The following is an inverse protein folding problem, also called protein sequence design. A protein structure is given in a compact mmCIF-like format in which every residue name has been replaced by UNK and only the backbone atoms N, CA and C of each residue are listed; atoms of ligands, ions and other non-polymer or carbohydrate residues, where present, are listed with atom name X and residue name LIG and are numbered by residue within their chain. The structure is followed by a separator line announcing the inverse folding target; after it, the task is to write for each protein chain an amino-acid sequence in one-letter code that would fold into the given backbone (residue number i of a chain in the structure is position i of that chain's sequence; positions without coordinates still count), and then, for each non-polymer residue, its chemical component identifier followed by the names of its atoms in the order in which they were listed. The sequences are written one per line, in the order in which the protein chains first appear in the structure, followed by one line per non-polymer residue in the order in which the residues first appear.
data_IF_216466683961
#
_entry.id   IF_216466683961
#
_cell.length_a   1.000
_cell.length_b   1.000
_cell.length_c   1.000
_cell.angle_alpha   90.00
_cell.angle_beta   90.00
_cell.angle_gamma   90.00
#
_symmetry.space_group_name_H-M   'P 1'
#
loop_
_entity.id
_entity.type
_entity.pdbx_description
1 polymer ?
#
# COMPACT_ATOMS: atom_id res chain seq x y z
N UNK A 1 58.40 34.65 -46.87
CA UNK A 1 57.51 33.71 -46.96
C UNK A 1 58.17 33.32 -45.91
N UNK A 2 57.10 33.17 -45.41
CA UNK A 2 56.81 31.67 -43.79
C UNK A 2 56.72 30.57 -44.75
N UNK A 3 56.75 29.79 -43.84
CA UNK A 3 57.29 29.09 -42.39
C UNK A 3 57.90 28.09 -41.73
N UNK A 4 57.93 26.91 -40.83
CA UNK A 4 57.60 27.04 -39.61
C UNK A 4 58.54 25.46 -38.81
N UNK A 5 58.61 25.67 -37.62
CA UNK A 5 58.34 24.78 -36.88
C UNK A 5 60.32 23.83 -36.95
N UNK A 6 60.69 23.46 -35.56
CA UNK A 6 59.92 22.61 -34.61
C UNK A 6 61.04 22.47 -33.62
N UNK A 7 60.86 22.43 -32.31
CA UNK A 7 61.41 21.03 -31.00
C UNK A 7 62.65 21.26 -30.32
N UNK A 8 62.84 21.65 -29.14
CA UNK A 8 62.39 20.76 -27.80
C UNK A 8 62.74 21.38 -26.66
N UNK A 9 62.46 21.84 -25.84
CA UNK A 9 62.91 21.64 -24.68
C UNK A 9 61.72 21.21 -23.02
N UNK A 10 61.34 20.12 -23.48
CA UNK A 10 60.38 20.00 -21.95
C UNK A 10 60.86 20.24 -20.58
N UNK A 11 60.36 21.35 -19.51
CA UNK A 11 60.21 21.44 -18.65
C UNK A 11 59.07 20.46 -18.41
N UNK A 12 58.97 19.20 -17.57
CA UNK A 12 57.97 18.60 -17.04
C UNK A 12 57.57 19.09 -15.49
N UNK A 13 56.35 19.76 -15.76
CA UNK A 13 55.53 20.08 -14.70
C UNK A 13 54.73 19.47 -14.79
N UNK A 14 54.64 18.37 -13.65
CA UNK A 14 53.36 17.35 -13.55
C UNK A 14 52.21 17.83 -12.64
N UNK A 15 51.92 18.38 -13.33
CA UNK A 15 50.72 19.57 -12.78
C UNK A 15 49.61 18.73 -12.20
N UNK A 16 49.41 17.38 -11.81
CA UNK A 16 48.38 16.65 -11.20
C UNK A 16 47.38 17.51 -10.62
N UNK A 17 46.40 18.24 -10.98
CA UNK A 17 45.59 19.15 -10.28
C UNK A 17 44.70 18.38 -9.30
N UNK A 18 45.77 18.68 -7.91
CA UNK A 18 45.05 17.38 -7.22
C UNK A 18 44.60 18.90 -6.06
N UNK A 19 43.13 19.39 -6.87
CA UNK A 19 42.62 20.76 -6.08
C UNK A 19 42.24 19.86 -4.27
N UNK A 20 42.68 20.58 -3.60
CA UNK A 20 42.01 20.05 -1.83
C UNK A 20 40.70 20.19 -1.36
N UNK A 21 40.22 21.24 -2.12
CA UNK A 21 38.53 21.57 -2.25
C UNK A 21 37.90 20.06 -2.48
N UNK A 22 38.64 19.58 -3.46
CA UNK A 22 37.44 18.00 -4.11
C UNK A 22 37.64 17.18 -3.39
N UNK A 23 39.16 16.92 -2.51
CA UNK A 23 39.42 16.12 -1.45
C UNK A 23 38.61 16.46 -0.46
N UNK A 24 38.45 17.16 -0.11
CA UNK A 24 37.88 17.83 1.31
C UNK A 24 36.11 17.59 0.90
N UNK A 25 35.64 17.81 -0.17
CA UNK A 25 33.96 17.62 -0.88
C UNK A 25 34.11 16.03 -0.70
N UNK A 26 34.84 15.32 -1.01
CA UNK A 26 34.64 13.75 -0.98
C UNK A 26 34.79 13.14 0.51
N UNK A 27 35.58 13.75 1.02
CA UNK A 27 35.43 13.44 2.15
C UNK A 27 34.50 13.60 2.70
N UNK A 28 34.06 14.91 3.18
CA UNK A 28 33.14 15.15 3.85
C UNK A 28 31.10 14.84 3.42
N UNK A 29 31.26 14.42 1.91
CA UNK A 29 29.92 13.19 1.16
C UNK A 29 30.36 11.94 1.91
N UNK A 30 31.56 11.46 1.97
CA UNK A 30 31.93 10.07 2.98
C UNK A 30 31.32 9.65 3.89
N UNK A 31 31.54 11.14 4.65
CA UNK A 31 30.68 11.28 6.13
C UNK A 31 29.51 11.31 6.05
N UNK A 32 28.89 12.29 5.44
CA UNK A 32 27.44 12.47 5.36
C UNK A 32 26.96 10.69 4.76
N UNK A 33 27.08 10.06 3.98
CA UNK A 33 27.00 8.81 3.52
C UNK A 33 26.80 7.78 4.47
N UNK A 34 28.20 8.03 5.41
CA UNK A 34 28.26 6.71 6.47
C UNK A 34 27.15 7.19 7.38
N UNK A 35 27.17 8.38 8.12
CA UNK A 35 26.15 8.95 8.88
C UNK A 35 25.00 8.15 8.63
N UNK A 36 24.18 8.75 6.88
CA UNK A 36 23.01 7.79 6.68
C UNK A 36 22.65 6.52 6.83
N UNK A 37 23.88 5.99 6.19
CA UNK A 37 23.57 4.59 6.50
C UNK A 37 23.40 3.75 8.24
N UNK A 38 24.55 4.42 9.48
CA UNK A 38 24.15 4.42 10.48
C UNK A 38 22.80 4.93 10.90
N UNK A 39 22.72 5.64 10.71
CA UNK A 39 21.13 6.28 10.99
C UNK A 39 19.85 5.23 10.53
N UNK A 40 20.09 4.23 9.23
CA UNK A 40 19.30 3.56 8.23
C UNK A 40 19.32 2.57 8.94
N UNK A 41 20.34 1.68 9.57
CA UNK A 41 20.36 0.53 10.03
C UNK A 41 20.02 0.70 11.62
N UNK A 42 20.16 1.92 12.76
CA UNK A 42 19.70 2.13 14.43
C UNK A 42 17.85 2.27 13.56
N UNK A 43 17.81 2.70 12.65
CA UNK A 43 15.84 2.42 12.31
C UNK A 43 15.29 1.63 11.97
N UNK A 44 15.94 0.58 11.31
CA UNK A 44 15.85 -0.87 11.05
C UNK A 44 15.60 -1.63 12.91
N UNK A 45 17.33 -1.63 13.30
CA UNK A 45 16.69 -2.07 14.56
C UNK A 45 16.29 -1.64 15.57
N UNK A 46 15.65 -0.36 15.43
CA UNK A 46 14.66 -0.26 16.55
C UNK A 46 13.27 -0.76 16.25
N UNK A 47 12.90 -0.34 14.99
CA UNK A 47 12.01 -1.59 14.49
C UNK A 47 12.04 -2.67 14.83
N UNK A 48 12.71 -3.78 14.29
CA UNK A 48 13.20 -5.02 14.37
C UNK A 48 12.75 -5.40 16.49
N UNK A 49 13.33 -4.16 17.09
CA UNK A 49 12.49 -4.57 18.51
C UNK A 49 11.42 -4.08 18.93
N UNK A 50 11.10 -3.25 18.01
CA UNK A 50 9.49 -2.66 18.78
C UNK A 50 8.49 -4.04 18.06
N UNK A 51 8.94 -4.99 16.94
CA UNK A 51 8.06 -5.81 16.53
C UNK A 51 8.19 -7.14 17.49
N UNK A 52 9.67 -7.37 17.95
CA UNK A 52 9.93 -8.68 18.67
C UNK A 52 8.95 -8.32 20.31
N UNK A 53 9.21 -7.22 20.77
CA UNK A 53 8.42 -6.77 22.19
C UNK A 53 6.88 -6.74 21.85
N UNK A 54 5.98 -6.39 20.59
CA UNK A 54 4.78 -6.52 19.92
C UNK A 54 4.63 -7.65 20.46
N UNK A 55 5.22 -9.02 19.66
CA UNK A 55 5.08 -10.32 19.46
C UNK A 55 5.13 -10.67 21.22
N UNK A 56 5.98 -10.47 21.45
CA UNK A 56 5.98 -11.26 23.45
C UNK A 56 4.95 -10.79 23.91
N UNK A 57 4.17 -9.85 23.79
CA UNK A 57 3.06 -9.04 24.17
C UNK A 57 2.41 -9.69 24.26
N UNK A 58 2.27 -9.94 22.84
CA UNK A 58 0.87 -10.46 22.33
C UNK A 58 0.69 -11.80 22.53
N UNK A 59 1.90 -12.86 23.06
CA UNK A 59 2.08 -14.02 23.15
C UNK A 59 1.30 -14.00 24.96
N UNK A 60 2.01 -13.02 25.49
CA UNK A 60 2.18 -13.21 27.35
C UNK A 60 0.82 -12.87 27.29
N UNK A 61 -0.01 -11.68 26.77
CA UNK A 61 -1.14 -11.65 27.11
C UNK A 61 -2.29 -11.44 26.42
N UNK A 62 -2.76 -13.33 25.94
CA UNK A 62 -3.23 -13.33 24.84
C UNK A 62 -4.53 -12.92 25.46
N UNK A 63 -5.33 -13.08 26.09
CA UNK A 63 -6.56 -13.32 26.54
C UNK A 63 -6.56 -11.74 26.68
N UNK A 64 -5.88 -10.95 26.91
CA UNK A 64 -6.43 -9.44 27.23
C UNK A 64 -6.36 -9.22 25.24
N UNK A 65 -5.48 -9.34 24.57
CA UNK A 65 -5.84 -9.46 23.28
C UNK A 65 -7.42 -9.96 22.30
N UNK A 66 -7.32 -11.19 22.85
CA UNK A 66 -8.42 -11.61 22.60
C UNK A 66 -10.07 -11.11 23.02
N UNK A 67 -9.92 -10.45 24.05
CA UNK A 67 -11.18 -9.23 24.94
C UNK A 67 -10.93 -8.31 23.56
N UNK A 68 -10.60 -8.00 23.10
CA UNK A 68 -10.41 -6.73 21.84
C UNK A 68 -10.21 -5.40 22.73
N UNK A 69 -9.84 -5.57 24.20
CA UNK A 69 -9.64 -4.29 24.63
C UNK A 69 -8.12 -3.40 24.05
N UNK A 70 -7.16 -4.39 23.86
CA UNK A 70 -5.54 -4.01 23.81
C UNK A 70 -5.36 -4.11 21.96
N UNK A 71 -6.09 -5.33 21.46
CA UNK A 71 -5.89 -5.58 20.14
C UNK A 71 -5.93 -4.24 19.27
N UNK A 72 -6.79 -3.47 19.23
CA UNK A 72 -6.89 -2.39 18.42
C UNK A 72 -5.62 -1.29 18.91
N UNK A 73 -4.96 -1.36 19.77
CA UNK A 73 -3.71 -0.33 20.29
C UNK A 73 -2.65 -0.76 19.72
N UNK A 74 -2.64 -2.18 19.60
CA UNK A 74 -1.57 -3.23 19.01
C UNK A 74 -1.10 -2.53 17.60
N UNK A 75 -2.70 -3.06 17.04
CA UNK A 75 -3.00 -2.85 15.89
C UNK A 75 -2.63 -1.67 15.26
N UNK A 76 -2.64 -0.43 15.35
CA UNK A 76 -2.23 0.48 15.20
C UNK A 76 -1.14 0.98 15.31
N UNK A 77 0.29 -0.04 15.89
CA UNK A 77 1.45 0.07 16.14
C UNK A 77 1.88 -0.65 14.39
N UNK A 78 1.44 -1.70 14.12
CA UNK A 78 1.27 -2.28 12.87
C UNK A 78 1.09 -1.12 11.96
N UNK A 79 -0.59 -0.26 11.89
CA UNK A 79 -0.71 0.63 11.18
C UNK A 79 0.23 1.79 10.85
N UNK A 80 1.06 1.97 12.10
CA UNK A 80 1.97 2.87 11.79
C UNK A 80 3.04 2.83 10.61
N UNK A 81 3.70 1.31 11.21
CA UNK A 81 4.89 0.77 10.08
C UNK A 81 4.39 1.02 8.93
N UNK A 82 3.10 1.03 8.33
CA UNK A 82 2.68 0.82 7.00
C UNK A 82 2.87 2.44 6.60
N UNK A 83 2.52 3.01 7.59
CA UNK A 83 2.33 4.50 6.88
C UNK A 83 3.40 4.96 6.67
N UNK A 84 4.44 4.60 7.52
CA UNK A 84 5.89 5.55 7.69
C UNK A 84 6.49 5.04 6.72
N UNK A 85 6.74 4.42 5.59
CA UNK A 85 7.48 4.25 4.96
C UNK A 85 9.07 3.26 4.73
N UNK A 86 9.14 2.21 5.61
CA UNK A 86 9.77 0.99 6.03
C UNK A 86 11.09 1.11 4.89
N UNK A 87 12.29 0.75 5.70
CA UNK A 87 13.27 0.11 4.83
C UNK A 87 12.63 -1.02 4.47
N UNK A 88 13.30 -2.35 2.99
CA UNK A 88 12.48 -2.78 2.53
C UNK A 88 13.06 -4.04 3.81
N UNK A 89 14.03 -4.39 4.40
CA UNK A 89 13.93 -5.19 5.46
C UNK A 89 13.61 -5.41 6.39
N UNK A 90 13.17 -3.96 6.86
CA UNK A 90 12.28 -4.14 8.31
C UNK A 90 10.65 -4.25 6.96
N UNK A 91 10.22 -3.80 6.28
CA UNK A 91 8.98 -3.97 5.94
C UNK A 91 8.76 -5.30 5.64
N UNK A 92 9.86 -6.40 5.27
CA UNK A 92 9.40 -7.80 5.62
C UNK A 92 9.09 -8.63 6.66
N UNK A 93 9.77 -8.38 7.78
CA UNK A 93 9.37 -8.46 9.03
C UNK A 93 8.17 -7.75 9.90
N UNK A 94 7.81 -6.53 9.38
CA UNK A 94 6.29 -6.23 9.63
C UNK A 94 4.95 -7.26 8.84
N UNK A 95 5.66 -7.43 7.98
CA UNK A 95 4.71 -8.32 6.89
C UNK A 95 4.46 -9.36 7.24
N UNK A 96 5.35 -10.16 7.83
CA UNK A 96 5.63 -11.35 8.77
C UNK A 96 4.74 -10.96 10.21
N UNK A 97 5.52 -10.31 11.01
CA UNK A 97 4.69 -9.59 12.28
C UNK A 97 3.02 -9.95 12.15
N UNK A 98 2.90 -9.20 10.93
CA UNK A 98 1.61 -8.55 10.75
C UNK A 98 0.78 -10.08 10.45
N UNK A 99 1.03 -10.69 9.54
CA UNK A 99 0.14 -12.22 9.28
C UNK A 99 0.53 -13.17 10.65
N UNK A 100 1.73 -13.09 11.39
CA UNK A 100 1.56 -14.14 12.50
C UNK A 100 -0.05 -13.28 13.49
N UNK A 101 0.17 -12.05 13.84
CA UNK A 101 -1.13 -11.30 14.18
C UNK A 101 -2.64 -11.81 13.92
N UNK A 102 -2.78 -11.62 12.60
CA UNK A 102 -3.75 -11.81 11.91
C UNK A 102 -4.53 -13.27 11.51
N UNK A 103 -3.49 -14.08 12.14
CA UNK A 103 -3.82 -15.44 12.18
C UNK A 103 -4.35 -16.04 13.77
N UNK A 104 -3.35 -15.21 14.65
CA UNK A 104 -3.68 -15.44 16.18
C UNK A 104 -4.68 -14.91 16.42
N UNK A 105 -4.91 -13.56 16.18
CA UNK A 105 -6.33 -12.86 16.74
C UNK A 105 -7.36 -12.36 15.89
N UNK A 106 -7.48 -13.39 14.25
CA UNK A 106 -8.57 -12.96 13.64
C UNK A 106 -10.03 -12.88 14.34
N UNK A 107 -10.64 -13.43 15.36
CA UNK A 107 -11.60 -13.49 15.85
C UNK A 107 -11.98 -12.54 16.13
N UNK A 108 -11.16 -11.65 17.19
CA UNK A 108 -11.02 -10.41 17.72
C UNK A 108 -10.77 -9.40 17.41
N UNK A 109 -10.02 -9.33 16.24
CA UNK A 109 -10.28 -8.23 14.89
C UNK A 109 -11.09 -8.37 14.27
N UNK A 110 -12.32 -8.97 14.01
CA UNK A 110 -13.45 -9.02 13.04
C UNK A 110 -14.70 -9.18 14.26
N UNK A 111 -14.61 -9.37 15.74
CA UNK A 111 -15.53 -8.48 16.91
C UNK A 111 -15.29 -7.18 16.74
N UNK A 112 -16.55 -7.18 16.75
CA UNK A 112 -16.84 -5.15 16.72
C UNK A 112 -16.63 -4.54 15.53
N UNK A 113 -16.04 -3.00 15.93
CA UNK A 113 -16.24 -1.94 14.79
C UNK A 113 -15.07 -2.60 13.42
N UNK A 114 -15.74 -2.04 12.43
CA UNK A 114 -14.94 -2.24 10.90
C UNK A 114 -13.79 -1.23 10.62
N UNK A 115 -13.52 -0.50 11.42
CA UNK A 115 -12.36 0.84 11.13
C UNK A 115 -11.13 0.17 10.92
N UNK A 116 -11.09 -0.13 12.19
CA UNK A 116 -9.09 -1.07 11.91
C UNK A 116 -9.08 -1.51 10.70
N UNK A 117 -9.70 -2.42 10.25
CA UNK A 117 -9.90 -3.24 9.23
C UNK A 117 -10.00 -2.56 7.94
N UNK A 118 -10.64 -1.32 8.01
CA UNK A 118 -10.06 -0.19 7.14
C UNK A 118 -9.22 0.23 6.98
N UNK A 119 -8.32 0.43 8.30
CA UNK A 119 -6.61 1.56 7.62
C UNK A 119 -6.67 0.32 7.49
N UNK A 120 -5.82 -0.88 8.01
CA UNK A 120 -5.07 -1.96 7.56
C UNK A 120 -5.18 -1.82 5.71
N UNK A 121 -6.83 -2.35 5.28
CA UNK A 121 -6.89 -2.86 3.73
C UNK A 121 -6.10 -1.61 3.31
N UNK A 122 -6.65 -0.57 3.57
CA UNK A 122 -6.00 0.69 2.40
C UNK A 122 -4.33 1.19 2.66
N UNK A 123 -3.63 0.97 4.02
CA UNK A 123 -2.45 1.03 3.64
C UNK A 123 -1.41 -0.33 2.89
N UNK A 124 -2.24 -1.51 3.29
CA UNK A 124 -2.00 -2.93 2.41
C UNK A 124 -2.40 -2.14 0.88
N UNK A 125 -3.48 -1.73 -0.20
CA UNK A 125 -3.53 -1.55 -1.22
C UNK A 125 -2.51 -0.52 -1.50
N UNK A 126 -2.01 0.61 -0.72
CA UNK A 126 -0.66 0.98 -1.15
C UNK A 126 0.04 0.95 -1.35
N UNK A 127 0.28 -0.19 -0.41
CA UNK A 127 1.53 -1.20 -0.53
C UNK A 127 1.15 -2.03 -2.04
N UNK A 128 0.26 -2.44 -2.19
CA UNK A 128 -0.19 -3.18 -3.81
C UNK A 128 0.17 -2.32 -4.95
N UNK A 129 0.28 -0.86 -4.79
CA UNK A 129 0.94 -0.06 -5.64
C UNK A 129 2.80 0.48 -5.72
N UNK A 130 3.10 -0.42 -4.70
CA UNK A 130 4.75 -0.18 -4.98
C UNK A 130 5.28 -0.52 -5.98
N UNK A 131 6.75 0.52 -5.92
CA UNK A 131 6.67 0.26 -7.15
C UNK A 131 8.13 -1.40 -6.96
N UNK A 132 8.56 -1.55 -5.81
CA UNK A 132 9.42 -2.91 -5.15
C UNK A 132 8.18 -4.13 -5.51
N UNK A 133 8.48 -5.30 -6.03
CA UNK A 133 7.85 -6.37 -6.70
C UNK A 133 7.61 -7.42 -5.44
N UNK A 134 9.15 -6.89 -4.17
CA UNK A 134 8.73 -7.92 -2.54
C UNK A 134 7.81 -7.66 -2.09
N UNK A 135 7.57 -5.84 -1.94
CA UNK A 135 6.57 -5.63 -1.07
C UNK A 135 5.03 -5.69 -1.52
N UNK A 136 4.71 -5.75 -2.75
CA UNK A 136 3.61 -5.90 -3.54
C UNK A 136 3.59 -7.30 -3.46
N UNK A 137 4.06 -8.54 -3.51
CA UNK A 137 3.94 -9.27 -3.09
C UNK A 137 3.28 -10.30 -1.19
N UNK A 138 3.88 -9.70 -0.69
CA UNK A 138 3.79 -9.73 1.13
C UNK A 138 2.81 -8.73 1.08
N UNK A 139 2.47 -7.61 0.76
CA UNK A 139 1.47 -7.16 0.64
C UNK A 139 -0.15 -8.03 0.17
N UNK A 140 0.02 -8.47 -0.85
CA UNK A 140 -0.95 -9.30 -1.63
C UNK A 140 -1.19 -10.74 -0.70
N UNK A 141 0.02 -11.24 0.09
CA UNK A 141 -0.31 -12.23 0.81
C UNK A 141 -0.92 -11.99 2.50
N UNK A 142 -0.36 -10.80 2.54
CA UNK A 142 -1.20 -10.48 3.72
C UNK A 142 -2.68 -9.95 3.73
N UNK A 143 -3.39 -9.00 2.17
CA UNK A 143 -4.18 -8.79 1.86
C UNK A 143 -5.57 -10.14 1.81
N UNK A 144 -4.83 -11.05 1.33
CA UNK A 144 -5.46 -12.40 0.79
C UNK A 144 -5.46 -12.97 2.41
N UNK A 145 -4.90 -13.32 3.18
CA UNK A 145 -5.30 -13.57 4.12
C UNK A 145 -6.27 -12.99 4.96
N UNK A 146 -6.46 -11.87 5.19
CA UNK A 146 -7.56 -10.69 5.87
C UNK A 146 -8.29 -11.03 5.03
N UNK A 147 -9.04 -11.22 4.06
CA UNK A 147 -9.82 -11.70 3.47
C UNK A 147 -10.58 -13.26 3.86
N UNK A 148 -9.91 -14.11 4.01
CA UNK A 148 -9.21 -15.49 3.92
C UNK A 148 -10.09 -15.85 5.59
N UNK A 149 -9.35 -15.17 6.96
CA UNK A 149 -9.65 -14.82 7.88
C UNK A 149 -11.20 -14.48 8.01
N UNK A 150 -11.59 -13.38 7.54
CA UNK A 150 -13.00 -12.77 7.04
C UNK A 150 -14.28 -13.57 6.93
N UNK A 151 -13.45 -14.33 5.62
CA UNK A 151 -14.58 -15.02 5.20
C UNK A 151 -14.86 -16.83 6.75
N UNK A 152 -13.76 -16.82 7.03
CA UNK A 152 -13.81 -17.88 7.77
C UNK A 152 -14.93 -17.44 9.48
N UNK A 153 -14.79 -16.09 9.54
CA UNK A 153 -15.71 -15.82 10.91
C UNK A 153 -16.32 -15.22 10.41
N UNK A 154 -16.92 -15.51 9.90
CA UNK A 154 -18.54 -15.25 9.10
C UNK A 154 -18.93 -16.20 8.64
N UNK A 155 -18.44 -17.24 9.24
CA UNK A 155 -19.23 -18.98 9.22
C UNK A 155 -18.89 -19.49 7.77
N UNK A 156 -18.18 -18.74 6.63
CA UNK A 156 -18.39 -18.76 5.36
C UNK A 156 -19.67 -18.40 4.71
N UNK A 157 -20.33 -17.22 4.97
CA UNK A 157 -21.30 -17.23 4.24
C UNK A 157 -21.37 -15.86 3.81
N UNK A 158 -19.70 -15.23 3.46
CA UNK A 158 -20.09 -13.95 2.60
C UNK A 158 -18.58 -13.10 3.13
N UNK A 159 -18.03 -12.81 2.13
CA UNK A 159 -16.82 -11.62 2.79
C UNK A 159 -17.19 -10.39 2.97
N UNK A 160 -18.44 -9.62 3.90
CA UNK A 160 -19.39 -8.63 3.22
C UNK A 160 -18.35 -7.49 3.94
N UNK A 161 -17.72 -7.85 5.30
CA UNK A 161 -16.91 -6.88 5.77
C UNK A 161 -15.64 -6.29 5.16
N UNK A 162 -14.89 -7.41 4.89
CA UNK A 162 -13.70 -7.01 4.35
C UNK A 162 -13.66 -6.49 2.55
N UNK A 163 -14.72 -7.04 1.91
CA UNK A 163 -14.97 -7.18 0.39
C UNK A 163 -15.21 -5.04 0.76
N UNK A 164 -16.68 -4.98 1.67
CA UNK A 164 -17.15 -3.54 1.73
C UNK A 164 -15.85 -2.60 1.94
N UNK A 165 -15.08 -3.07 2.55
CA UNK A 165 -13.67 -2.06 3.09
C UNK A 165 -12.76 -1.85 2.13
N UNK A 166 -12.03 -3.15 1.38
CA UNK A 166 -11.67 -3.02 0.18
C UNK A 166 -12.32 -2.01 -1.10
N UNK A 167 -13.55 -2.10 -0.91
CA UNK A 167 -13.86 -1.16 -2.37
C UNK A 167 -13.69 0.09 -1.78
N UNK A 168 -14.63 0.37 -0.41
CA UNK A 168 -13.96 1.76 0.28
C UNK A 168 -12.43 2.19 0.09
N UNK A 169 -12.02 1.61 0.13
CA UNK A 169 -10.41 1.51 0.19
C UNK A 169 -9.84 2.45 -1.12
N UNK A 170 -10.10 1.61 -2.12
CA UNK A 170 -9.69 1.72 -3.53
C UNK A 170 -10.37 2.93 -3.70
N UNK A 171 -11.71 3.05 -3.66
CA UNK A 171 -12.48 4.19 -4.27
C UNK A 171 -12.02 5.60 -3.06
N UNK A 172 -10.86 5.29 -1.88
CA UNK A 172 -10.80 6.63 -1.30
C UNK A 172 -9.36 6.57 -1.98
N UNK A 173 -8.32 5.81 -2.39
CA UNK A 173 -7.70 5.88 -2.67
C UNK A 173 -7.07 6.59 -4.37
N UNK A 174 -8.14 6.13 -5.13
CA UNK A 174 -8.52 7.08 -6.20
C UNK A 174 -8.36 8.36 -6.15
N UNK A 175 -9.31 9.18 -5.12
CA UNK A 175 -9.53 10.35 -4.56
C UNK A 175 -7.84 11.15 -4.34
N UNK A 176 -7.09 10.22 -3.79
CA UNK A 176 -5.85 10.97 -3.13
C UNK A 176 -4.92 10.75 -4.44
N UNK A 177 -4.47 9.89 -5.28
CA UNK A 177 -3.57 9.46 -5.82
C UNK A 177 -4.01 9.13 -7.59
N UNK A 178 -3.19 9.97 -8.02
CA UNK A 178 -3.10 9.90 -9.48
C UNK A 178 -2.70 8.61 -9.91
N UNK A 179 -3.19 8.25 -10.95
CA UNK A 179 -2.46 6.64 -11.95
C UNK A 179 -2.32 5.95 -11.01
N UNK A 180 -3.28 5.34 -10.36
CA UNK A 180 -3.53 3.80 -9.19
C UNK A 180 -3.79 2.91 -10.56
N UNK A 181 -4.31 3.25 -11.76
CA UNK A 181 -4.99 2.42 -12.51
C UNK A 181 -3.74 1.80 -13.66
N UNK A 182 -2.39 1.34 -12.90
CA UNK A 182 -1.29 1.34 -13.23
C UNK A 182 -1.24 -0.18 -13.37
N UNK A 183 0.13 -1.01 -14.55
CA UNK A 183 0.25 -2.12 -14.61
C UNK A 183 0.99 -3.33 -12.89
N UNK A 184 1.70 -2.22 -12.44
CA UNK A 184 1.91 -2.96 -11.22
C UNK A 184 0.85 -3.24 -10.35
N UNK A 185 -0.21 -2.40 -9.79
CA UNK A 185 -1.58 -2.66 -9.20
C UNK A 185 -2.85 -3.72 -9.68
N UNK A 186 -2.28 -4.10 -10.80
CA UNK A 186 -3.08 -4.73 -11.74
C UNK A 186 -2.45 -6.11 -11.62
N UNK A 187 -1.17 -6.16 -11.25
CA UNK A 187 -0.60 -7.51 -11.26
C UNK A 187 -0.67 -7.90 -9.65
N UNK A 188 -0.88 -6.78 -9.07
CA UNK A 188 -1.10 -7.69 -7.74
C UNK A 188 -2.39 -8.37 -7.06
N UNK A 189 -3.83 -7.23 -8.08
CA UNK A 189 -4.68 -8.05 -8.14
C UNK A 189 -4.76 -9.73 -8.91
N UNK A 190 -4.04 -9.86 -9.67
CA UNK A 190 -3.92 -11.16 -10.39
C UNK A 190 -3.27 -11.86 -9.79
N UNK A 191 -2.45 -11.70 -8.34
CA UNK A 191 -1.68 -12.47 -7.42
C UNK A 191 -2.34 -12.77 -6.82
N UNK A 192 -3.61 -11.79 -6.28
CA UNK A 192 -4.39 -12.00 -5.22
C UNK A 192 -5.47 -13.38 -5.78
N UNK A 193 -5.82 -13.19 -6.86
CA UNK A 193 -6.78 -14.09 -7.24
C UNK A 193 -6.39 -15.70 -7.36
N UNK A 194 -4.76 -15.72 -7.47
CA UNK A 194 -3.59 -16.62 -7.76
C UNK A 194 -3.57 -17.25 -6.63
N UNK A 195 -3.82 -16.90 -5.41
CA UNK A 195 -3.66 -17.25 -4.12
C UNK A 195 -5.24 -17.96 -3.88
N UNK A 196 -5.78 -17.03 -3.83
CA UNK A 196 -7.62 -17.84 -3.67
C UNK A 196 -7.53 -19.06 -4.99
N UNK A 197 -7.48 -18.94 -5.62
CA UNK A 197 -7.82 -20.13 -7.18
C UNK A 197 -6.70 -21.34 -6.50
N UNK A 198 -5.10 -20.98 -5.84
CA UNK A 198 -4.17 -22.03 -5.55
C UNK A 198 -4.61 -22.52 -3.92
N UNK A 199 -5.32 -22.06 -3.30
CA UNK A 199 -5.31 -22.45 -1.79
C UNK A 199 -6.69 -23.58 -1.65
N UNK A 200 -5.92 -24.80 -1.60
CA UNK A 200 -6.44 -26.21 -1.47
C UNK A 200 -7.90 -25.98 -0.48
N UNK A 201 -7.55 -25.98 0.61
CA UNK A 201 -8.52 -25.24 1.47
C UNK A 201 -10.00 -24.54 1.16
N UNK A 202 -9.65 -23.80 0.46
CA UNK A 202 -10.78 -22.75 0.38
C UNK A 202 -11.38 -23.73 -1.39
N UNK A 203 -10.94 -23.97 -2.16
CA UNK A 203 -11.51 -24.39 -3.34
C UNK A 203 -12.97 -24.98 -3.54
N UNK A 204 -13.08 -26.01 -2.40
CA UNK A 204 -14.72 -25.92 -2.17
C UNK A 204 -15.41 -25.01 -1.72
N UNK A 205 -15.31 -23.98 -1.18
CA UNK A 205 -16.10 -22.71 -0.91
C UNK A 205 -16.37 -21.57 -1.74
N UNK A 206 -17.57 -20.94 -1.51
CA UNK A 206 -17.89 -20.11 -2.68
C UNK A 206 -16.69 -19.29 -2.38
N UNK A 207 -15.58 -18.69 -1.29
CA UNK A 207 -14.48 -17.98 -0.82
C UNK A 207 -13.76 -17.59 -2.48
N UNK A 208 -13.25 -18.43 -3.17
CA UNK A 208 -12.43 -17.91 -4.92
C UNK A 208 -13.59 -16.98 -5.48
N UNK A 209 -14.76 -17.52 -5.82
CA UNK A 209 -15.66 -16.53 -6.55
C UNK A 209 -15.68 -14.79 -5.85
N UNK A 210 -15.86 -14.77 -4.63
CA UNK A 210 -15.86 -13.62 -4.02
C UNK A 210 -14.70 -12.98 -4.23
N UNK A 211 -13.52 -13.48 -4.07
CA UNK A 211 -12.19 -12.80 -4.53
C UNK A 211 -12.37 -12.30 -5.75
N UNK A 212 -12.71 -13.06 -6.87
CA UNK A 212 -12.99 -13.06 -8.12
C UNK A 212 -13.37 -12.01 -8.62
N UNK A 213 -14.75 -11.67 -7.62
CA UNK A 213 -15.41 -10.54 -7.95
C UNK A 213 -15.84 -9.59 -7.47
N UNK A 214 -14.85 -9.79 -5.84
CA UNK A 214 -14.12 -8.20 -5.83
C UNK A 214 -13.22 -7.66 -6.52
N UNK A 215 -12.02 -8.31 -6.97
CA UNK A 215 -11.14 -7.54 -7.79
C UNK A 215 -11.54 -7.09 -9.60
N UNK A 216 -12.39 -7.99 -9.95
CA UNK A 216 -13.31 -7.49 -10.99
C UNK A 216 -14.00 -6.38 -10.95
N UNK A 217 -14.77 -6.23 -9.48
CA UNK A 217 -15.46 -4.83 -9.10
C UNK A 217 -14.31 -3.47 -8.99
N UNK A 218 -12.99 -3.92 -8.60
CA UNK A 218 -12.12 -3.01 -8.28
C UNK A 218 -11.28 -2.57 -9.27
N UNK A 219 -11.10 -3.51 -10.22
CA UNK A 219 -10.85 -3.10 -11.74
C UNK A 219 -11.60 -2.28 -12.88
N UNK A 220 -13.34 -2.77 -12.47
CA UNK A 220 -14.33 -1.41 -12.70
C UNK A 220 -13.85 -0.54 -12.40
N UNK A 221 -13.83 0.08 -11.14
CA UNK A 221 -13.72 1.11 -10.79
C UNK A 221 -12.32 2.00 -10.89
N UNK A 222 -11.47 0.99 -10.99
CA UNK A 222 -10.44 1.79 -11.34
C UNK A 222 -10.24 2.33 -13.14
N UNK A 223 -10.85 1.28 -13.91
CA UNK A 223 -10.96 1.75 -15.36
C UNK A 223 -12.05 3.03 -15.36
N UNK A 224 -13.52 2.91 -15.02
CA UNK A 224 -14.17 4.09 -14.70
C UNK A 224 -13.26 5.63 -14.33
N UNK A 225 -12.88 5.32 -13.47
CA UNK A 225 -11.36 6.51 -12.81
C UNK A 225 -10.76 7.09 -13.80
N UNK A 226 -10.06 6.18 -14.77
CA UNK A 226 -9.08 6.46 -15.48
C UNK A 226 -10.02 6.98 -16.47
N UNK A 227 -11.09 6.89 -17.22
CA UNK A 227 -11.72 7.37 -18.02
C UNK A 227 -12.48 8.88 -17.66
N UNK A 228 -12.60 8.92 -16.61
CA UNK A 228 -13.10 10.37 -15.26
C UNK A 228 -11.63 11.20 -15.96
N UNK A 229 -10.43 11.05 -16.12
CA UNK A 229 -9.32 11.56 -15.39
C UNK A 229 -9.06 11.98 -17.00
N UNK A 230 -8.99 11.05 -17.91
CA UNK A 230 -8.90 11.27 -19.37
C UNK A 230 -10.02 12.12 -20.11
N UNK A 231 -11.06 12.48 -19.40
CA UNK A 231 -12.52 13.06 -19.69
C UNK A 231 -12.67 14.40 -19.11
N UNK A 232 -11.80 14.78 -17.86
CA UNK A 232 -12.04 15.92 -17.38
C UNK A 232 -12.38 17.30 -17.72
N UNK A 233 -11.80 17.73 -18.63
CA UNK A 233 -12.09 18.74 -19.99
C UNK A 233 -13.80 18.60 -20.01
N UNK A 234 -14.25 17.63 -20.15
CA UNK A 234 -16.10 17.31 -21.09
C UNK A 234 -16.94 17.08 -20.05
N UNK A 235 -17.24 17.62 -19.32
CA UNK A 235 -18.66 17.93 -18.12
C UNK A 235 -19.51 16.91 -18.24
N UNK A 236 -20.28 16.63 -19.38
CA UNK A 236 -21.45 15.96 -19.57
C UNK A 236 -20.93 14.53 -19.54
N UNK A 237 -19.79 13.84 -20.28
CA UNK A 237 -19.50 12.77 -20.07
C UNK A 237 -18.63 12.11 -18.95
N UNK A 238 -18.16 13.40 -18.20
CA UNK A 238 -18.14 12.96 -16.84
C UNK A 238 -18.94 13.15 -15.46
N UNK A 239 -20.32 13.36 -15.94
CA UNK A 239 -21.38 13.51 -15.68
C UNK A 239 -21.74 11.91 -15.88
N UNK A 240 -21.86 11.68 -16.79
CA UNK A 240 -22.51 10.42 -17.03
C UNK A 240 -21.41 9.23 -16.78
N UNK A 241 -20.22 9.09 -16.65
CA UNK A 241 -19.16 8.18 -16.29
C UNK A 241 -19.37 7.93 -14.69
N UNK A 242 -19.43 9.21 -13.78
CA UNK A 242 -19.94 8.90 -12.70
C UNK A 242 -21.49 8.50 -12.15
N UNK A 243 -22.33 8.67 -13.10
CA UNK A 243 -23.76 7.89 -12.41
C UNK A 243 -23.71 6.84 -12.94
N UNK A 244 -23.09 6.16 -14.31
CA UNK A 244 -22.89 5.12 -14.72
C UNK A 244 -22.21 4.22 -13.26
N UNK A 245 -20.88 4.65 -13.06
CA UNK A 245 -20.41 4.05 -11.62
C UNK A 245 -21.47 3.84 -10.68
N UNK A 246 -22.09 5.08 -10.26
CA UNK A 246 -22.80 5.00 -8.88
C UNK A 246 -24.04 4.19 -9.13
N UNK A 247 -24.66 3.67 -10.70
CA UNK A 247 -25.67 2.61 -10.73
C UNK A 247 -25.25 1.31 -10.75
N UNK A 248 -23.34 1.03 -11.13
CA UNK A 248 -22.76 0.04 -10.53
C UNK A 248 -23.20 -0.82 -9.34
N UNK A 249 -22.82 0.35 -8.18
CA UNK A 249 -23.27 -0.31 -6.91
C UNK A 249 -24.57 -0.17 -6.37
N UNK A 250 -25.85 -0.38 -7.38
CA UNK A 250 -26.85 -0.09 -7.07
C UNK A 250 -27.83 -0.94 -6.18
N UNK A 251 -26.66 -2.38 -5.89
CA UNK A 251 -27.26 -3.54 -5.21
C UNK A 251 -26.40 -3.00 -4.00
N UNK A 252 -25.77 -2.34 -3.47
CA UNK A 252 -24.75 -2.26 -2.58
C UNK A 252 -25.29 -0.65 -1.84
N UNK A 253 -26.32 -0.57 -1.36
CA UNK A 253 -26.37 0.91 -0.48
C UNK A 253 -24.93 1.83 0.09
N UNK A 254 -24.94 1.13 0.72
CA UNK A 254 -23.34 1.40 1.97
C UNK A 254 -22.29 1.69 0.61
N UNK A 255 -22.03 0.98 -0.53
CA UNK A 255 -21.12 1.38 -1.45
C UNK A 255 -21.41 2.33 -2.27
N UNK A 256 -22.93 2.51 -2.66
CA UNK A 256 -22.90 3.82 -2.61
C UNK A 256 -22.97 4.88 -2.55
N UNK A 257 -22.91 4.84 -0.94
CA UNK A 257 -22.84 5.91 -0.20
C UNK A 257 -21.58 6.38 -0.01
N UNK A 258 -20.90 5.70 0.04
CA UNK A 258 -19.27 5.97 0.43
C UNK A 258 -18.88 6.28 -0.68
N UNK A 259 -19.17 6.26 -2.21
CA UNK A 259 -18.72 6.82 -3.70
C UNK A 259 -18.86 8.10 -3.76
N UNK A 260 -20.05 8.38 -3.30
CA UNK A 260 -21.14 9.60 -3.38
C UNK A 260 -20.26 10.82 -2.74
N UNK A 261 -19.97 10.06 -1.44
CA UNK A 261 -19.66 10.92 -0.47
C UNK A 261 -17.64 11.28 -0.27
N UNK A 262 -17.06 10.15 -1.31
CA UNK A 262 -16.38 10.64 -2.01
C UNK A 262 -15.69 11.78 -3.36
N UNK A 263 -16.89 11.31 -3.79
CA UNK A 263 -17.22 12.28 -5.29
C UNK A 263 -17.51 13.51 -5.07
N UNK A 264 -18.58 14.13 -3.90
CA UNK A 264 -18.57 14.88 -3.06
C UNK A 264 -17.31 15.90 -3.24
N UNK A 265 -16.67 15.16 -2.01
CA UNK A 265 -15.22 15.53 -1.59
C UNK A 265 -14.03 16.29 -2.91
N UNK A 266 -14.25 15.34 -3.91
CA UNK A 266 -13.22 15.39 -5.05
C UNK A 266 -13.83 16.74 -5.78
N UNK A 267 -14.87 16.97 -5.96
CA UNK A 267 -16.14 18.08 -6.50
C UNK A 267 -15.50 19.35 -5.87
N UNK A 268 -15.52 19.19 -4.31
CA UNK A 268 -15.44 20.39 -3.82
C UNK A 268 -13.80 20.55 -3.52
N UNK A 269 -13.49 19.99 -3.67
CA UNK A 269 -11.67 20.05 -4.06
C UNK A 269 -11.42 20.71 -5.45
N UNK A 270 -12.09 20.20 -6.33
CA UNK A 270 -11.86 21.30 -7.85
C UNK A 270 -12.81 22.51 -7.92
N UNK A 271 -13.31 22.95 -7.00
CA UNK A 271 -14.07 24.20 -7.07
C UNK A 271 -15.26 23.90 -7.22
N UNK A 272 -16.13 23.04 -7.83
CA UNK A 272 -17.40 22.64 -8.33
C UNK A 272 -18.47 22.21 -7.02
N UNK A 273 -18.77 23.14 -6.32
CA UNK A 273 -19.55 23.32 -5.51
C UNK A 273 -21.25 22.91 -5.75
N UNK A 274 -21.61 22.98 -7.34
CA UNK A 274 -23.08 22.62 -7.01
C UNK A 274 -23.43 20.86 -7.39
N UNK A 275 -22.04 20.06 -7.62
CA UNK A 275 -21.60 18.77 -8.01
C UNK A 275 -21.37 18.48 -6.03
N UNK A 276 -21.05 18.45 -5.22
CA UNK A 276 -20.25 18.38 -4.12
C UNK A 276 -21.83 17.99 -3.29
#
# INVERSE_FOLDING_TARGET
MMPPNSESANSFDSGTLNHPQTRENLVEETVRLHRALCESNLATEIGLTILDCLGLYSIQFRDSMQDSSVLPKVARVYLRFLQLGQSESLSKHVFAALRAFINNFSHALFKGNAILCGQLVYELLKCCDSRLSSLRQEACAVLYLLMRSNFEFSGRKGLTRVHLQVIISVSQMIGNVIGLNNARFQESLSIINSYATSDKAMKGSGFPMEVKDLTRRVRTVLMATAQMQAHHMDPERLLELQHSLANSYASTPELRHTWLVTMARNHEQNGNISEA
#
